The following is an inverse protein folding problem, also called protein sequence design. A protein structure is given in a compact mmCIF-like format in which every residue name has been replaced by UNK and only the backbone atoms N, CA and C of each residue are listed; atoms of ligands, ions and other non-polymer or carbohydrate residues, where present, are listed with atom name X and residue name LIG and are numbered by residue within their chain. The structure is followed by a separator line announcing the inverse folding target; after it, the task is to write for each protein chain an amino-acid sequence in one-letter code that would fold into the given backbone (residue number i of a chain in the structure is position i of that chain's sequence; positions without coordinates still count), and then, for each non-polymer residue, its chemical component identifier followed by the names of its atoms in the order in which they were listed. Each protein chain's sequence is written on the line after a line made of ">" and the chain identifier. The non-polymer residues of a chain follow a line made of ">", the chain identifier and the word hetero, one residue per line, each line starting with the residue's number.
data_IF_753696635962
#
_entry.id   IF_753696635962
#
_cell.length_a   1.000
_cell.length_b   1.000
_cell.length_c   1.000
_cell.angle_alpha   90.00
_cell.angle_beta   90.00
_cell.angle_gamma   90.00
#
_symmetry.space_group_name_H-M   'P 1'
#
loop_
_entity.id
_entity.type
_entity.pdbx_description
1 polymer ?
#
# COMPACT_ATOMS: atom_id res chain seq x y z
N UNK A 1 50.07 20.85 33.56
CA UNK A 1 50.24 19.76 33.30
C UNK A 1 48.33 19.67 32.72
N UNK A 2 47.90 20.04 34.58
CA UNK A 2 46.09 19.87 34.45
C UNK A 2 44.86 20.22 32.98
N UNK A 3 45.86 21.41 32.50
CA UNK A 3 44.93 22.15 31.60
C UNK A 3 44.90 21.53 29.87
N UNK A 4 45.94 20.53 30.03
CA UNK A 4 45.96 19.95 28.96
C UNK A 4 45.11 18.65 28.67
N UNK A 5 45.37 17.57 30.09
CA UNK A 5 44.25 16.61 30.29
C UNK A 5 43.27 16.95 30.18
N UNK A 6 42.41 18.18 31.04
CA UNK A 6 41.00 18.65 31.03
C UNK A 6 40.21 18.42 29.13
N UNK A 7 41.29 18.98 28.44
CA UNK A 7 41.27 18.91 26.99
C UNK A 7 41.01 17.45 26.19
N UNK A 8 42.05 16.74 26.62
CA UNK A 8 41.83 15.69 26.16
C UNK A 8 40.48 14.55 26.75
N UNK A 9 40.22 14.84 27.94
CA UNK A 9 39.12 14.19 28.44
C UNK A 9 37.56 15.09 27.64
N UNK A 10 37.54 15.95 27.52
CA UNK A 10 36.57 16.62 26.76
C UNK A 10 36.43 16.16 25.44
N UNK A 11 37.73 15.99 24.73
CA UNK A 11 37.56 15.20 22.96
C UNK A 11 37.01 13.88 23.36
N UNK A 12 37.33 12.94 24.24
CA UNK A 12 36.92 11.76 24.42
C UNK A 12 35.62 11.62 24.84
N UNK A 13 35.12 12.51 25.62
CA UNK A 13 33.63 12.68 26.27
C UNK A 13 32.42 12.93 24.30
N UNK A 14 33.57 14.00 23.90
CA UNK A 14 32.60 14.45 23.04
C UNK A 14 32.60 13.22 21.37
N UNK A 15 33.70 12.42 21.09
CA UNK A 15 33.56 11.14 20.93
C UNK A 15 33.19 10.50 20.91
N UNK A 16 32.87 10.23 22.25
CA UNK A 16 31.81 9.10 23.12
C UNK A 16 30.51 9.46 22.80
N UNK A 17 29.97 10.87 22.54
CA UNK A 17 28.37 11.37 22.37
C UNK A 17 28.16 10.77 21.00
N UNK A 18 29.22 11.39 20.05
CA UNK A 18 28.92 11.31 18.55
C UNK A 18 28.57 9.65 18.89
N UNK A 19 29.56 8.89 19.09
CA UNK A 19 29.35 7.60 18.71
C UNK A 19 28.05 7.07 18.91
N UNK A 20 27.90 7.50 20.24
CA UNK A 20 26.44 6.79 20.94
C UNK A 20 24.99 7.71 19.90
N UNK A 21 25.66 8.79 19.10
CA UNK A 21 24.16 9.11 18.25
C UNK A 21 24.32 8.91 17.26
N UNK A 22 25.29 8.62 16.67
CA UNK A 22 25.51 7.58 15.21
C UNK A 22 24.68 6.09 15.78
N UNK A 23 24.87 5.60 16.78
CA UNK A 23 24.40 4.33 16.82
C UNK A 23 22.83 4.25 16.85
N UNK A 24 22.14 5.45 18.11
CA UNK A 24 20.99 5.50 18.13
C UNK A 24 20.21 5.68 15.98
N UNK A 25 20.65 6.81 15.77
CA UNK A 25 20.53 7.27 14.43
C UNK A 25 20.59 6.00 13.45
N UNK A 26 21.41 5.00 13.69
CA UNK A 26 21.51 4.06 12.78
C UNK A 26 20.21 2.58 13.43
N UNK A 27 20.63 2.80 14.36
CA UNK A 27 19.05 1.49 14.99
C UNK A 27 17.60 2.48 13.89
N UNK A 28 17.72 3.34 14.29
CA UNK A 28 16.25 4.55 14.55
C UNK A 28 15.69 4.29 12.55
N UNK A 29 17.56 4.19 11.71
CA UNK A 29 16.82 4.32 10.18
C UNK A 29 17.00 2.72 9.85
N UNK A 30 17.31 2.13 10.38
CA UNK A 30 17.13 0.48 10.08
C UNK A 30 15.89 -0.12 10.41
N UNK A 31 15.58 0.44 11.51
CA UNK A 31 13.73 0.35 12.24
C UNK A 31 13.09 0.91 11.19
N UNK A 32 12.74 2.18 10.44
CA UNK A 32 12.11 2.39 9.87
C UNK A 32 12.63 1.61 8.48
N UNK A 33 13.58 1.45 7.55
CA UNK A 33 13.79 0.67 6.59
C UNK A 33 13.07 -0.39 6.72
N UNK A 34 12.78 -1.43 7.93
CA UNK A 34 12.37 -2.43 7.98
C UNK A 34 11.02 -2.23 7.58
N UNK A 35 10.55 -1.31 8.67
CA UNK A 35 9.04 -1.18 8.34
C UNK A 35 8.34 -0.80 6.91
N UNK A 36 9.41 0.35 6.29
CA UNK A 36 8.95 0.43 4.97
C UNK A 36 9.01 -0.78 4.01
N UNK A 37 9.91 -1.51 4.31
CA UNK A 37 10.06 -2.53 3.49
C UNK A 37 8.67 -3.11 3.15
N UNK A 38 8.66 -3.58 4.56
CA UNK A 38 6.91 -4.76 4.54
C UNK A 38 5.65 -3.65 4.18
N UNK A 39 5.96 -2.35 4.50
CA UNK A 39 4.30 -1.88 3.49
C UNK A 39 4.44 -1.75 2.05
N UNK A 40 5.70 -1.63 1.47
CA UNK A 40 6.21 -1.91 -0.06
C UNK A 40 5.98 -3.54 -0.69
N UNK A 41 6.29 -4.31 0.07
CA UNK A 41 5.95 -5.87 0.19
C UNK A 41 4.73 -5.90 -0.02
N UNK A 42 4.22 -5.72 1.62
CA UNK A 42 2.55 -5.76 1.24
C UNK A 42 1.83 -5.32 0.25
N UNK A 43 2.18 -3.93 0.34
CA UNK A 43 0.98 -3.31 -1.14
C UNK A 43 1.54 -3.92 -2.56
N UNK A 44 2.50 -4.27 -2.80
CA UNK A 44 3.10 -4.91 -3.92
C UNK A 44 1.87 -5.87 -4.18
N UNK A 45 1.62 -6.77 -2.84
CA UNK A 45 1.26 -8.23 -3.23
C UNK A 45 -0.82 -7.59 -3.23
N UNK A 46 -0.76 -6.48 -2.70
CA UNK A 46 -2.18 -6.01 -2.58
C UNK A 46 -2.53 -5.24 -4.36
N UNK A 47 -1.51 -4.35 -4.22
CA UNK A 47 -1.89 -4.24 -5.92
C UNK A 47 -1.83 -4.80 -7.05
N UNK A 48 -1.07 -6.21 -7.12
CA UNK A 48 -1.15 -7.48 -7.92
C UNK A 48 -2.71 -7.96 -7.70
N UNK A 49 -2.75 -8.19 -6.58
CA UNK A 49 -3.88 -8.84 -5.98
C UNK A 49 -5.56 -8.43 -6.79
N UNK A 50 -5.60 -6.80 -6.49
CA UNK A 50 -6.14 -5.81 -7.06
C UNK A 50 -6.16 -5.91 -8.42
N UNK A 51 -4.91 -5.36 -9.27
CA UNK A 51 -5.15 -5.37 -10.61
C UNK A 51 -5.49 -6.73 -11.30
N UNK A 52 -4.61 -7.58 -10.83
CA UNK A 52 -5.24 -9.21 -11.36
C UNK A 52 -6.80 -9.15 -11.60
N UNK A 53 -7.58 -8.84 -10.65
CA UNK A 53 -9.41 -9.51 -10.07
C UNK A 53 -9.64 -7.80 -11.37
N UNK A 54 -9.44 -6.81 -11.34
CA UNK A 54 -9.90 -6.23 -12.35
C UNK A 54 -9.66 -6.63 -13.51
N UNK A 55 -8.82 -6.86 -14.44
CA UNK A 55 -7.80 -7.32 -15.54
C UNK A 55 -8.48 -8.87 -16.00
N UNK A 56 -8.75 -9.72 -15.29
CA UNK A 56 -9.52 -10.82 -15.45
C UNK A 56 -11.17 -10.81 -15.47
N UNK A 57 -11.40 -9.77 -14.69
CA UNK A 57 -13.26 -10.06 -14.72
C UNK A 57 -13.79 -8.83 -15.40
N UNK A 58 -13.30 -7.85 -16.04
CA UNK A 58 -13.50 -6.79 -16.62
C UNK A 58 -13.26 -6.59 -18.44
N UNK A 59 -14.19 -6.23 -19.08
CA UNK A 59 -13.92 -5.60 -20.31
C UNK A 59 -13.45 -4.18 -20.38
N UNK A 60 -12.80 -4.14 -21.40
CA UNK A 60 -12.94 -2.26 -21.79
C UNK A 60 -12.21 -1.74 -20.71
N UNK A 61 -11.13 -2.01 -19.89
CA UNK A 61 -10.16 -1.71 -19.41
C UNK A 61 -9.06 -1.59 -19.83
N UNK A 62 -8.08 -0.26 -20.21
CA UNK A 62 -7.08 -0.08 -20.93
C UNK A 62 -5.56 0.06 -19.69
N UNK A 63 -6.25 0.53 -18.61
CA UNK A 63 -4.90 0.53 -17.58
C UNK A 63 -5.62 1.03 -16.00
N UNK A 64 -4.70 0.07 -15.25
CA UNK A 64 -5.10 0.14 -13.93
C UNK A 64 -3.71 0.57 -13.49
N UNK A 65 -3.77 1.63 -12.48
CA UNK A 65 -2.63 2.05 -12.25
C UNK A 65 -3.28 2.62 -10.23
N UNK A 66 -1.77 2.63 -9.45
CA UNK A 66 -1.97 2.81 -8.18
C UNK A 66 -1.53 4.36 -7.58
N UNK A 67 -2.35 5.06 -6.44
CA UNK A 67 -1.34 6.06 -6.35
C UNK A 67 -0.35 5.41 -5.40
N UNK A 68 0.66 6.70 -5.21
CA UNK A 68 1.25 6.43 -3.69
C UNK A 68 1.24 5.53 -2.75
N UNK A 69 1.69 4.72 -1.79
CA UNK A 69 1.20 4.05 -0.48
C UNK A 69 1.00 5.40 0.37
N UNK A 70 -0.08 5.68 0.86
CA UNK A 70 0.06 6.99 2.18
C UNK A 70 -0.11 6.49 3.04
N UNK A 71 0.36 6.74 3.79
CA UNK A 71 0.98 6.07 5.30
C UNK A 71 0.81 7.52 6.70
N UNK A 72 -0.50 7.28 7.59
CA UNK A 72 -0.95 8.00 8.41
C UNK A 72 -0.11 7.70 9.68
N UNK A 73 -0.25 8.67 10.55
CA UNK A 73 0.18 8.89 12.04
C UNK A 73 2.11 8.18 11.80
N UNK A 74 2.60 8.59 13.31
CA UNK A 74 3.76 8.69 13.27
C UNK A 74 4.47 9.62 13.91
N UNK A 75 3.97 9.69 15.18
CA UNK A 75 4.95 10.82 15.89
C UNK A 75 5.24 9.85 17.24
N UNK A 76 5.03 8.28 17.21
CA UNK A 76 5.89 8.03 18.22
C UNK A 76 5.45 6.31 18.38
N UNK A 77 4.04 5.58 18.31
CA UNK A 77 3.82 4.48 18.47
C UNK A 77 3.12 3.79 17.56
N UNK A 78 3.05 3.07 16.93
CA UNK A 78 2.42 1.71 16.34
C UNK A 78 2.30 1.10 14.86
N UNK A 79 2.12 0.19 14.42
CA UNK A 79 1.35 0.28 13.37
C UNK A 79 0.19 1.18 12.36
N UNK A 80 0.80 1.79 11.48
CA UNK A 80 -0.11 2.90 10.99
C UNK A 80 -1.22 2.85 9.94
N UNK A 81 -2.10 3.49 9.72
CA UNK A 81 -3.23 3.13 8.67
C UNK A 81 -2.19 3.54 7.48
N UNK A 82 -2.14 2.68 6.68
CA UNK A 82 -1.64 3.01 5.14
C UNK A 82 -2.88 2.36 4.00
N UNK A 83 -2.87 3.07 2.87
CA UNK A 83 -3.80 3.17 1.81
C UNK A 83 -3.25 3.62 0.61
N UNK A 84 -3.91 2.88 -0.41
CA UNK A 84 -3.83 3.16 -2.10
C UNK A 84 -4.78 3.50 -2.40
N UNK A 85 -5.11 4.72 -3.75
CA UNK A 85 -5.99 4.74 -4.47
C UNK A 85 -5.87 4.46 -5.83
N UNK A 86 -6.75 3.12 -6.33
CA UNK A 86 -6.76 2.30 -7.08
C UNK A 86 -7.16 2.75 -8.66
N UNK A 87 -6.59 3.41 -9.89
CA UNK A 87 -6.98 4.18 -10.88
C UNK A 87 -7.58 3.23 -12.09
N UNK A 88 -8.34 3.55 -12.42
CA UNK A 88 -9.27 2.58 -13.64
C UNK A 88 -9.40 3.30 -15.22
N UNK A 89 -9.19 3.10 -15.64
CA UNK A 89 -8.93 3.77 -17.23
C UNK A 89 -9.76 2.76 -18.24
N UNK A 90 -10.68 3.71 -18.76
CA UNK A 90 -11.35 2.41 -20.46
C UNK A 90 -10.55 2.28 -21.83
N UNK A 91 -10.96 2.18 -22.24
CA UNK A 91 -10.97 2.07 -23.91
C UNK A 91 -10.56 3.47 -24.66
N UNK A 92 -11.45 4.72 -24.05
CA UNK A 92 -12.12 5.76 -24.48
C UNK A 92 -11.20 6.99 -23.91
N UNK A 93 -9.97 6.31 -23.08
CA UNK A 93 -9.52 7.58 -22.11
C UNK A 93 -10.39 8.34 -21.24
N UNK A 94 -11.22 7.85 -20.86
CA UNK A 94 -11.97 8.21 -19.30
C UNK A 94 -11.62 7.40 -18.24
N UNK A 95 -11.10 8.05 -17.13
CA UNK A 95 -10.65 7.09 -15.99
C UNK A 95 -11.11 7.75 -14.53
N UNK A 96 -11.42 6.74 -13.56
CA UNK A 96 -11.94 6.80 -12.02
C UNK A 96 -11.39 6.32 -11.48
N UNK A 97 -11.39 7.39 -9.71
CA UNK A 97 -10.67 6.49 -8.88
C UNK A 97 -11.63 5.82 -8.12
N UNK A 98 -10.53 4.45 -7.25
CA UNK A 98 -11.60 3.59 -6.78
C UNK A 98 -11.33 4.40 -5.45
N UNK A 99 -12.07 5.46 -4.93
CA UNK A 99 -12.37 5.81 -3.64
C UNK A 99 -13.69 6.66 -3.01
N UNK A 100 -13.69 6.68 -2.11
CA UNK A 100 -15.08 7.34 -1.29
C UNK A 100 -14.83 9.09 -1.32
N UNK A 101 -15.15 10.08 -2.66
CA UNK A 101 -14.86 11.43 -2.82
C UNK A 101 -16.20 12.35 -3.39
N UNK A 102 -17.09 10.99 -3.37
CA UNK A 102 -18.64 11.56 -3.84
C UNK A 102 -19.23 12.40 -5.33
N UNK A 103 -18.02 11.51 -5.63
CA UNK A 103 -18.51 11.01 -7.02
C UNK A 103 -19.49 10.10 -7.45
N UNK A 104 -19.68 9.02 -6.52
CA UNK A 104 -21.05 8.37 -6.51
C UNK A 104 -21.56 8.33 -5.54
N UNK A 105 -23.05 8.53 -5.16
CA UNK A 105 -23.53 8.69 -4.35
C UNK A 105 -23.62 6.75 -3.63
N UNK A 106 -22.74 6.51 -2.99
CA UNK A 106 -22.74 5.17 -2.46
C UNK A 106 -21.39 5.44 -1.73
N UNK A 107 -21.20 4.43 -0.69
CA UNK A 107 -19.82 4.18 -0.08
C UNK A 107 -19.08 2.94 -1.09
N UNK A 108 -17.90 3.86 -1.00
CA UNK A 108 -16.64 3.07 -1.65
C UNK A 108 -15.81 2.62 -0.89
N UNK A 109 -15.46 1.23 -0.97
CA UNK A 109 -14.69 0.57 0.27
C UNK A 109 -12.83 1.25 -0.08
N UNK A 110 -12.44 1.58 1.17
CA UNK A 110 -10.82 1.99 1.50
C UNK A 110 -10.41 0.36 0.94
N UNK A 111 -9.06 1.01 0.09
CA UNK A 111 -7.69 -0.40 -0.49
C UNK A 111 -6.65 0.11 0.65
N UNK A 112 -6.53 -0.50 1.72
CA UNK A 112 -5.59 -0.44 2.56
C UNK A 112 -5.22 -1.26 3.53
N UNK A 113 -4.68 -1.12 4.98
CA UNK A 113 -4.27 -2.06 5.87
C UNK A 113 -5.42 -2.45 6.90
N UNK A 114 -6.50 -1.69 6.96
CA UNK A 114 -7.60 -1.75 7.89
C UNK A 114 -9.07 -2.21 6.87
N UNK A 115 -8.74 -2.75 5.40
CA UNK A 115 -9.96 -2.88 4.38
C UNK A 115 -9.10 -4.23 3.58
N UNK A 116 -7.98 -4.28 3.47
CA UNK A 116 -7.51 -5.91 2.47
C UNK A 116 -6.39 -6.53 2.72
N UNK A 117 -5.23 -5.52 3.70
CA UNK A 117 -4.09 -5.67 3.49
C UNK A 117 -4.20 -5.89 4.94
N UNK A 118 -3.21 -6.82 6.10
CA UNK A 118 -2.47 -6.58 7.41
C UNK A 118 -1.37 -7.09 7.16
N UNK A 119 -0.95 -6.72 8.29
CA UNK A 119 1.22 -6.25 8.20
C UNK A 119 1.78 -6.31 9.53
N UNK A 120 2.40 -7.49 9.96
CA UNK A 120 2.86 -7.84 10.77
C UNK A 120 4.39 -8.68 10.96
N UNK A 121 5.25 -8.30 11.90
CA UNK A 121 6.14 -9.07 11.88
C UNK A 121 6.05 -10.56 12.81
N UNK A 122 7.06 -11.58 12.17
CA UNK A 122 6.69 -12.76 13.35
C UNK A 122 7.65 -12.17 14.80
N UNK A 123 6.85 -13.03 15.65
CA UNK A 123 7.12 -12.43 17.00
C UNK A 123 8.97 -13.27 17.55
N UNK A 124 8.90 -14.38 16.66
CA UNK A 124 9.93 -15.41 17.01
C UNK A 124 11.22 -14.71 16.45
N UNK A 125 11.42 -14.47 15.06
CA UNK A 125 12.62 -14.24 14.06
C UNK A 125 12.25 -13.13 13.24
N UNK A 126 11.58 -12.27 13.89
CA UNK A 126 11.39 -11.09 12.59
C UNK A 126 11.41 -10.85 11.65
N UNK A 127 10.98 -12.51 10.36
CA UNK A 127 10.32 -12.48 9.31
C UNK A 127 8.80 -11.49 8.84
N UNK A 128 8.34 -10.63 7.73
CA UNK A 128 7.38 -10.43 7.45
C UNK A 128 6.24 -11.51 7.36
N UNK A 129 5.31 -10.92 7.70
CA UNK A 129 3.96 -11.26 7.44
C UNK A 129 3.21 -10.37 6.82
N UNK A 130 2.66 -10.48 5.36
CA UNK A 130 1.60 -10.07 4.71
C UNK A 130 0.09 -11.05 4.74
N UNK A 131 -0.43 -10.36 4.71
CA UNK A 131 -1.19 -10.97 5.06
C UNK A 131 -2.75 -10.37 4.43
N UNK A 132 -3.20 -11.13 3.10
CA UNK A 132 -4.18 -9.90 2.46
C UNK A 132 -5.65 -11.59 2.51
N UNK A 133 -6.87 -10.71 2.04
CA UNK A 133 -8.09 -10.88 2.02
C UNK A 133 -8.53 -12.61 0.59
N UNK A 134 -8.74 -13.45 0.99
CA UNK A 134 -9.37 -14.41 0.05
C UNK A 134 -10.61 -14.05 -0.22
N UNK A 135 -11.16 -14.96 -1.10
CA UNK A 135 -12.75 -14.92 -1.64
C UNK A 135 -13.40 -15.32 -0.61
N UNK A 136 -13.41 -15.80 0.69
CA UNK A 136 -14.20 -15.93 1.75
C UNK A 136 -13.58 -14.28 2.80
N UNK A 137 -13.26 -13.57 2.22
CA UNK A 137 -12.87 -12.34 3.25
C UNK A 137 -12.00 -12.99 4.37
N UNK A 138 -11.51 -14.19 4.19
CA UNK A 138 -10.49 -13.99 5.51
C UNK A 138 -9.15 -14.20 5.00
N UNK A 139 -7.89 -14.15 6.01
CA UNK A 139 -7.17 -13.20 6.36
C UNK A 139 -5.54 -14.21 6.19
N UNK A 140 -4.93 -14.57 4.85
CA UNK A 140 -4.24 -15.36 5.06
C UNK A 140 -3.16 -15.13 4.74
N UNK A 141 -1.96 -15.67 5.13
CA UNK A 141 -0.33 -15.50 5.83
C UNK A 141 0.15 -15.60 4.39
N UNK A 142 0.92 -14.88 3.25
CA UNK A 142 2.16 -14.68 2.29
C UNK A 142 3.08 -14.76 3.21
N UNK A 143 3.59 -15.73 3.30
CA UNK A 143 4.59 -15.77 3.98
C UNK A 143 5.71 -16.25 3.17
N UNK A 144 6.66 -15.59 2.85
CA UNK A 144 7.49 -15.69 1.74
C UNK A 144 7.30 -15.98 0.15
N UNK A 145 6.16 -15.17 0.04
CA UNK A 145 5.57 -15.24 -1.72
C UNK A 145 6.20 -13.47 -2.52
N UNK A 146 7.22 -13.70 -3.51
CA UNK A 146 7.58 -12.45 -4.15
C UNK A 146 6.35 -11.85 -4.86
N UNK A 147 5.60 -12.63 -5.33
CA UNK A 147 4.25 -12.39 -5.98
C UNK A 147 3.09 -13.07 -5.65
N UNK A 148 1.97 -12.14 -6.14
CA UNK A 148 0.69 -12.60 -5.38
C UNK A 148 0.27 -14.37 -5.99
N UNK A 149 0.26 -15.58 -5.10
CA UNK A 149 0.15 -16.85 -5.29
C UNK A 149 -1.50 -17.01 -5.90
N UNK A 150 -1.80 -18.15 -6.68
CA UNK A 150 -2.71 -18.07 -7.33
C UNK A 150 -4.14 -18.33 -6.18
N UNK A 151 -3.58 -19.26 -4.83
CA UNK A 151 -4.69 -19.27 -4.10
C UNK A 151 -5.25 -17.93 -3.97
N UNK A 152 -4.64 -16.96 -3.50
CA UNK A 152 -5.03 -15.28 -3.27
C UNK A 152 -5.61 -14.89 -4.69
N UNK A 153 -5.59 -15.05 -5.74
CA UNK A 153 -6.40 -14.56 -6.75
C UNK A 153 -7.86 -14.91 -6.48
N UNK A 154 -8.12 -13.36 -6.54
CA UNK A 154 -10.07 -13.31 -5.93
C UNK A 154 -10.74 -13.24 -7.40
N UNK A 155 -11.81 -14.42 -7.29
CA UNK A 155 -12.56 -15.09 -8.46
C UNK A 155 -14.39 -14.18 -7.95
N UNK A 156 -14.17 -13.02 -6.96
CA UNK A 156 -15.49 -12.78 -6.45
C UNK A 156 -15.11 -11.16 -5.74
N UNK A 157 -15.18 -10.36 -6.30
CA UNK A 157 -15.06 -8.76 -5.08
C UNK A 157 -16.65 -7.82 -5.17
N UNK A 158 -17.17 -8.44 -3.99
CA UNK A 158 -18.90 -7.58 -4.25
C UNK A 158 -18.66 -5.95 -4.38
N UNK A 159 -17.87 -5.61 -3.54
CA UNK A 159 -18.16 -4.42 -3.20
C UNK A 159 -16.85 -3.44 -4.33
N UNK A 160 -15.87 -3.62 -4.71
CA UNK A 160 -15.45 -3.47 -5.80
C UNK A 160 -16.22 -3.84 -7.16
N UNK A 161 -16.69 -5.11 -7.15
CA UNK A 161 -18.07 -5.04 -8.49
C UNK A 161 -18.76 -3.93 -8.27
N UNK A 162 -19.55 -3.53 -7.52
CA UNK A 162 -20.49 -2.88 -7.26
C UNK A 162 -20.30 -1.08 -7.65
N UNK A 163 -19.05 -0.73 -7.22
CA UNK A 163 -18.69 0.18 -7.52
C UNK A 163 -18.08 0.55 -9.07
N UNK A 164 -17.51 -0.70 -9.53
CA UNK A 164 -17.73 -0.33 -10.56
C UNK A 164 -18.53 -0.37 -11.59
N UNK A 165 -19.56 -1.26 -11.28
CA UNK A 165 -20.90 -1.05 -12.13
C UNK A 165 -21.59 0.14 -11.91
N UNK A 166 -21.32 0.69 -10.81
CA UNK A 166 -21.58 2.13 -10.91
C UNK A 166 -21.34 3.30 -11.47
N UNK A 167 -19.69 3.40 -11.52
CA UNK A 167 -19.04 4.04 -12.44
C UNK A 167 -19.86 4.16 -13.79
N UNK A 168 -20.03 2.81 -14.25
CA UNK A 168 -20.00 2.51 -16.07
C UNK A 168 -21.62 3.03 -16.06
N UNK A 169 -22.80 2.60 -15.23
CA UNK A 169 -24.03 2.92 -15.31
C UNK A 169 -24.26 4.47 -15.40
N UNK A 170 -23.07 5.66 -14.70
CA UNK A 170 -23.22 6.90 -14.38
C UNK A 170 -22.31 6.95 -15.61
N UNK A 171 -21.54 6.27 -16.30
CA UNK A 171 -21.40 6.82 -17.49
C UNK A 171 -19.82 7.41 -17.26
N UNK A 172 -18.94 7.10 -16.35
CA UNK A 172 -17.61 7.53 -16.06
C UNK A 172 -17.09 6.60 -16.83
N UNK A 173 -17.38 5.29 -16.70
CA UNK A 173 -16.33 4.56 -17.67
C UNK A 173 -17.52 4.10 -18.87
N UNK A 174 -16.76 4.18 -19.86
CA UNK A 174 -17.45 3.50 -21.23
C UNK A 174 -17.19 2.10 -21.69
N UNK A 175 -17.83 1.21 -21.50
CA UNK A 175 -17.34 -0.10 -22.19
C UNK A 175 -16.76 -0.79 -21.39
N UNK A 176 -16.72 -0.77 -19.81
CA UNK A 176 -16.30 -1.28 -19.34
C UNK A 176 -17.30 -2.09 -18.57
N UNK A 177 -17.32 -3.55 -18.97
CA UNK A 177 -18.25 -4.47 -17.95
C UNK A 177 -17.91 -5.53 -17.84
N UNK A 178 -18.65 -6.44 -16.48
CA UNK A 178 -18.38 -7.61 -15.75
C UNK A 178 -18.12 -8.40 -16.85
N UNK A 179 -17.15 -9.74 -17.04
CA UNK A 179 -17.56 -10.53 -18.03
C UNK A 179 -15.80 -11.67 -17.90
N UNK A 180 -15.83 -12.68 -18.05
CA UNK A 180 -14.61 -13.33 -18.18
C UNK A 180 -13.49 -13.38 -19.22
N UNK A 181 -13.57 -12.67 -20.23
CA UNK A 181 -13.01 -12.50 -20.85
C UNK A 181 -12.06 -11.40 -20.09
N UNK A 182 -11.97 -10.62 -19.31
CA UNK A 182 -11.39 -9.28 -19.24
C UNK A 182 -10.80 -9.01 -20.67
N UNK A 183 -9.73 -8.10 -19.75
CA UNK A 183 -8.91 -6.75 -20.52
C UNK A 183 -6.92 -7.79 -20.51
N UNK A 184 -6.91 -8.59 -21.27
CA UNK A 184 -5.46 -9.35 -21.09
C UNK A 184 -5.24 -8.32 -21.42
N UNK A 185 -4.98 -6.99 -22.50
CA UNK A 185 -4.24 -5.85 -22.87
C UNK A 185 -3.75 -4.83 -21.89
N UNK A 186 -4.67 -4.96 -20.76
CA UNK A 186 -4.52 -3.80 -19.96
C UNK A 186 -3.58 -3.33 -19.81
N UNK A 187 -2.81 -2.54 -19.39
CA UNK A 187 -1.61 -1.77 -19.02
C UNK A 187 -1.54 -1.99 -17.12
N UNK A 188 -0.93 -2.43 -16.42
CA UNK A 188 -0.66 -2.48 -14.84
C UNK A 188 0.45 -1.28 -14.68
N UNK A 189 0.41 -0.52 -13.62
CA UNK A 189 1.15 0.42 -13.04
C UNK A 189 1.47 0.54 -11.66
N UNK A 190 1.70 -0.31 -11.39
CA UNK A 190 2.77 -0.32 -9.76
C UNK A 190 3.33 0.74 -9.48
N UNK A 191 2.90 1.23 -7.98
CA UNK A 191 3.21 2.43 -7.04
C UNK A 191 3.79 2.22 -5.76
N UNK A 192 4.47 1.97 -5.70
CA UNK A 192 5.34 1.54 -3.89
C UNK A 192 5.83 2.57 -3.47
N UNK A 193 5.71 3.77 -3.98
CA UNK A 193 6.45 5.53 -3.38
C UNK A 193 5.50 5.42 -2.06
N UNK A 194 6.35 5.03 -0.82
CA UNK A 194 5.29 5.64 0.29
C UNK A 194 5.97 7.05 0.65
N UNK A 195 4.55 7.75 0.71
CA UNK A 195 4.53 9.05 1.25
C UNK A 195 3.50 9.35 2.22
N UNK A 196 4.24 9.91 3.51
CA UNK A 196 3.53 10.49 4.88
C UNK A 196 3.09 11.05 5.16
N UNK A 197 1.42 10.86 5.11
CA UNK A 197 0.77 12.24 5.65
C UNK A 197 -0.33 12.63 6.89
N UNK A 198 0.02 14.00 6.84
CA UNK A 198 -0.88 14.73 8.18
C UNK A 198 -2.34 14.41 8.01
N UNK A 199 -3.40 13.46 8.58
CA UNK A 199 -4.52 14.25 8.62
C UNK A 199 -5.24 13.46 7.17
N UNK A 200 -6.06 14.40 5.92
CA UNK A 200 -6.60 14.36 4.85
C UNK A 200 -5.71 13.93 3.75
N UNK A 201 -4.92 14.39 3.46
CA UNK A 201 -3.96 14.99 2.16
C UNK A 201 -3.85 13.59 1.29
N UNK A 202 -4.21 12.61 2.00
CA UNK A 202 -4.53 11.68 0.82
C UNK A 202 -5.45 11.63 0.26
N UNK A 203 -6.28 12.58 0.39
CA UNK A 203 -7.70 12.53 -0.35
C UNK A 203 -7.50 13.71 -1.48
N UNK A 204 -6.79 14.01 -1.15
CA UNK A 204 -6.13 15.23 -2.52
C UNK A 204 -5.24 15.14 -3.55
N UNK A 205 -4.84 13.36 -3.46
CA UNK A 205 -4.54 13.12 -4.74
C UNK A 205 -5.09 13.16 -6.25
N UNK A 206 -4.78 13.76 -7.63
CA UNK A 206 -5.44 13.54 -8.65
C UNK A 206 -4.77 13.33 -9.99
#
# INVERSE_FOLDING_TARGET
>A
MVFCMMKRVKSILLSLICLFVLVIGGKFYMDRMKVDNLYRHGFQLYEEQIATYLKEHYNGISKIEFSPIFKSGGSGEGFVNARIVPVVYDSYGNKVYLRNDGVLDMAVPDYGTLAGLDLSFNVNDGSEIVYLRNNERETVSSEVYQHLPEQLKLQKEEFTDEVMTAFSRAGYLKGVEKNSQGSPQAKIVYNLEIRRVQGREAFEWQ
#
